data_IF_820867119942
#
_entry.id   IF_820867119942
#
_cell.length_a   1.000
_cell.length_b   1.000
_cell.length_c   1.000
_cell.angle_alpha   90.00
_cell.angle_beta   90.00
_cell.angle_gamma   90.00
#
_symmetry.space_group_name_H-M   'P 1'
#
loop_
_entity.id
_entity.type
_entity.pdbx_description
1 polymer ?
#
# COMPACT_ATOMS: atom_id res chain seq x y z
N UNK A 1 38.38 -34.90 9.70
CA UNK A 1 37.22 -34.15 9.86
C UNK A 1 36.90 -32.84 10.15
N UNK A 2 37.47 -32.18 9.72
CA UNK A 2 37.35 -30.40 9.84
C UNK A 2 37.29 -29.56 8.71
N UNK A 3 37.04 -30.47 7.26
CA UNK A 3 36.57 -30.00 5.82
C UNK A 3 35.21 -30.00 5.28
N UNK A 4 34.19 -30.21 6.37
CA UNK A 4 32.82 -30.43 6.09
C UNK A 4 31.96 -29.07 6.24
N UNK A 5 32.81 -28.05 6.77
CA UNK A 5 31.96 -26.93 7.42
C UNK A 5 32.07 -25.76 5.97
N UNK A 6 32.57 -26.33 5.15
CA UNK A 6 32.83 -25.14 3.84
C UNK A 6 31.25 -25.61 2.55
N UNK A 7 29.97 -25.97 3.33
CA UNK A 7 28.69 -25.75 2.38
C UNK A 7 28.55 -24.10 1.92
N UNK A 8 29.31 -24.09 0.46
CA UNK A 8 29.20 -23.09 -0.17
C UNK A 8 27.33 -23.14 -0.21
N UNK A 9 26.47 -22.67 0.81
CA UNK A 9 25.11 -22.18 0.65
C UNK A 9 24.76 -20.84 0.38
N UNK A 10 25.20 -19.40 -0.54
CA UNK A 10 25.07 -18.39 -0.51
C UNK A 10 24.17 -17.80 -1.20
N UNK A 11 24.45 -17.97 -3.00
CA UNK A 11 23.77 -17.52 -3.95
C UNK A 11 22.48 -17.82 -4.41
N UNK A 12 22.36 -18.86 -4.37
CA UNK A 12 21.06 -19.69 -4.89
C UNK A 12 19.52 -19.35 -4.19
N UNK A 13 20.00 -19.43 -3.14
CA UNK A 13 18.67 -18.95 -1.83
C UNK A 13 18.44 -17.28 -1.89
N UNK A 14 19.59 -16.68 -1.81
CA UNK A 14 19.03 -14.86 -2.15
C UNK A 14 18.32 -14.84 -3.39
N UNK A 15 19.09 -15.26 -4.68
CA UNK A 15 18.09 -15.16 -5.93
C UNK A 15 16.82 -15.45 -5.98
N UNK A 16 16.50 -17.01 -5.50
CA UNK A 16 14.98 -17.68 -4.93
C UNK A 16 14.01 -16.88 -3.99
N UNK A 17 15.06 -16.29 -3.00
CA UNK A 17 14.05 -15.39 -2.10
C UNK A 17 13.67 -13.86 -2.59
N UNK A 18 14.64 -12.96 -3.02
CA UNK A 18 14.42 -11.89 -3.83
C UNK A 18 13.56 -12.15 -4.85
N UNK A 19 13.42 -13.42 -5.29
CA UNK A 19 11.93 -13.43 -6.75
C UNK A 19 10.83 -13.33 -5.55
N UNK A 20 10.88 -14.28 -4.73
CA UNK A 20 9.66 -14.54 -4.41
C UNK A 20 9.15 -13.55 -3.92
N UNK A 21 9.97 -12.42 -2.94
CA UNK A 21 9.61 -11.13 -2.34
C UNK A 21 8.88 -10.03 -3.06
N UNK A 22 9.77 -10.23 -4.61
CA UNK A 22 9.31 -9.27 -5.88
C UNK A 22 7.92 -9.93 -6.23
N UNK A 23 7.54 -11.04 -6.35
CA UNK A 23 5.96 -11.80 -6.69
C UNK A 23 5.02 -11.32 -5.59
N UNK A 24 5.46 -11.28 -4.33
CA UNK A 24 4.47 -10.70 -3.14
C UNK A 24 4.04 -9.59 -3.33
N UNK A 25 5.18 -8.13 -3.75
CA UNK A 25 5.06 -6.89 -4.16
C UNK A 25 4.25 -6.93 -5.12
N UNK A 26 4.42 -7.92 -6.24
CA UNK A 26 3.22 -7.39 -7.30
C UNK A 26 2.14 -8.37 -7.07
N UNK A 27 1.94 -8.91 -6.13
CA UNK A 27 0.41 -9.84 -5.66
C UNK A 27 -0.20 -8.96 -5.17
N UNK A 28 0.71 -8.15 -4.01
CA UNK A 28 -0.17 -7.19 -3.32
C UNK A 28 -0.21 -5.83 -4.05
N UNK A 29 -0.18 -5.75 -4.81
CA UNK A 29 -0.72 -4.56 -5.69
C UNK A 29 -1.77 -5.01 -6.74
N UNK A 30 -1.61 -6.13 -6.84
CA UNK A 30 -2.90 -6.44 -7.53
C UNK A 30 -4.38 -7.03 -6.64
N UNK A 31 -3.97 -7.39 -5.32
CA UNK A 31 -5.06 -7.44 -4.37
C UNK A 31 -5.39 -5.80 -3.94
N UNK A 32 -4.43 -4.77 -3.94
CA UNK A 32 -5.22 -3.41 -3.94
C UNK A 32 -5.75 -3.12 -5.17
N UNK A 33 -5.49 -3.38 -6.51
CA UNK A 33 -6.36 -3.09 -7.55
C UNK A 33 -7.80 -4.10 -7.46
N UNK A 34 -7.43 -5.07 -7.32
CA UNK A 34 -8.94 -5.98 -6.80
C UNK A 34 -9.73 -5.50 -6.15
N UNK A 35 -9.37 -5.13 -4.49
CA UNK A 35 -9.87 -5.08 -3.86
C UNK A 35 -10.60 -3.19 -3.55
N UNK A 36 -9.68 -2.26 -5.03
CA UNK A 36 -10.91 -1.16 -5.19
C UNK A 36 -12.25 -1.37 -6.13
N UNK A 37 -12.42 -2.86 -7.20
CA UNK A 37 -13.17 -2.87 -7.73
C UNK A 37 -14.48 -3.12 -6.60
N UNK A 38 -13.73 -4.52 -6.16
CA UNK A 38 -15.19 -5.00 -5.13
C UNK A 38 -15.76 -3.93 -4.32
N UNK A 39 -14.52 -2.84 -3.34
CA UNK A 39 -15.56 -1.70 -2.80
C UNK A 39 -16.33 -0.86 -4.08
N UNK A 40 -16.17 -0.69 -4.82
CA UNK A 40 -17.47 -0.08 -5.71
C UNK A 40 -18.29 -0.68 -6.30
N UNK A 41 -18.15 -2.14 -6.38
CA UNK A 41 -19.42 -2.85 -6.36
C UNK A 41 -20.42 -2.30 -5.42
N UNK A 42 -19.51 -3.09 -4.29
CA UNK A 42 -20.32 -3.44 -2.99
C UNK A 42 -19.96 -1.99 -2.20
N UNK A 43 -20.90 -0.69 -2.22
CA UNK A 43 -21.51 0.21 -1.34
C UNK A 43 -21.74 0.64 -0.10
N UNK A 44 -22.15 -0.99 0.27
CA UNK A 44 -22.35 -1.51 1.57
C UNK A 44 -21.15 -1.54 2.65
N UNK A 45 -20.97 -0.44 3.55
CA UNK A 45 -20.53 -0.91 5.35
C UNK A 45 -19.11 -0.75 5.15
N UNK A 46 -18.29 -1.22 3.88
CA UNK A 46 -16.44 -1.69 4.00
C UNK A 46 -15.50 -0.36 3.36
N UNK A 47 -16.06 1.16 3.59
CA UNK A 47 -15.31 2.22 3.03
C UNK A 47 -13.84 2.19 3.21
N UNK A 48 -13.21 2.36 2.05
CA UNK A 48 -12.01 2.52 2.54
C UNK A 48 -11.28 1.27 3.15
N UNK A 49 -11.09 0.29 3.57
CA UNK A 49 -10.90 -1.05 3.89
C UNK A 49 -10.08 -2.01 2.68
N UNK A 50 -9.04 -1.09 2.42
CA UNK A 50 -8.13 -1.62 1.15
C UNK A 50 -6.81 -2.37 2.14
N UNK A 51 -6.27 -2.67 0.78
CA UNK A 51 -4.53 -3.19 1.38
C UNK A 51 -4.23 -2.36 0.90
N UNK A 52 -4.27 -0.77 0.08
CA UNK A 52 -3.65 -0.03 -1.10
C UNK A 52 -2.50 0.86 -0.18
N UNK A 53 -2.43 1.18 1.01
CA UNK A 53 -1.01 1.56 1.41
C UNK A 53 -0.11 0.71 1.69
N UNK A 54 -0.54 -0.63 2.00
CA UNK A 54 0.35 -1.41 2.57
C UNK A 54 0.91 -2.09 1.30
N UNK A 55 0.55 -2.39 0.65
CA UNK A 55 0.89 -2.50 -0.75
C UNK A 55 1.48 -1.32 -1.39
N UNK A 56 1.45 -0.55 -1.53
CA UNK A 56 2.39 0.66 -1.75
C UNK A 56 3.79 0.40 -1.09
N UNK A 57 3.50 0.51 0.36
CA UNK A 57 4.60 0.61 1.38
C UNK A 57 5.62 -0.32 1.30
N UNK A 58 5.07 -1.58 0.70
CA UNK A 58 5.54 -2.67 0.63
C UNK A 58 6.39 -3.11 -0.73
N UNK A 59 5.80 -2.66 -1.54
CA UNK A 59 6.29 -2.18 -2.84
C UNK A 59 7.69 -1.57 -3.10
N UNK A 60 7.51 0.14 -2.67
CA UNK A 60 8.01 0.75 -2.24
C UNK A 60 9.91 0.07 -1.73
N UNK A 61 9.29 -0.53 -0.19
CA UNK A 61 10.43 -1.37 0.66
C UNK A 61 11.52 -2.42 -0.13
N UNK A 62 10.19 -3.02 -0.74
CA UNK A 62 11.50 -4.24 -1.38
C UNK A 62 11.95 -4.33 -2.78
N UNK A 63 11.35 -3.53 -3.91
CA UNK A 63 11.47 -3.13 -5.22
C UNK A 63 12.20 -2.02 -5.11
N UNK A 64 13.05 -2.53 -6.49
CA UNK A 64 14.06 -1.09 -6.87
C UNK A 64 13.01 0.26 -7.07
N UNK A 65 13.63 1.28 -6.78
CA UNK A 65 12.83 2.83 -6.73
C UNK A 65 12.59 2.80 -8.59
N UNK A 66 13.51 2.64 -9.14
CA UNK A 66 13.66 2.76 -10.52
C UNK A 66 11.72 2.23 -11.58
N UNK A 67 11.29 0.99 -10.47
CA UNK A 67 9.73 0.28 -10.63
C UNK A 67 8.58 1.22 -10.01
N UNK A 68 8.94 2.08 -8.91
CA UNK A 68 7.94 2.71 -8.46
C UNK A 68 6.65 2.85 -9.38
N UNK A 69 6.83 3.77 -10.51
CA UNK A 69 6.20 4.26 -11.38
C UNK A 69 5.37 3.02 -11.66
N UNK A 70 5.57 1.86 -11.47
CA UNK A 70 4.69 0.93 -12.35
C UNK A 70 3.29 0.60 -11.38
N UNK A 71 3.49 0.42 -9.87
CA UNK A 71 2.17 0.65 -9.27
C UNK A 71 1.42 1.49 -9.21
N UNK A 72 2.05 3.06 -9.16
CA UNK A 72 1.09 3.99 -9.40
C UNK A 72 0.81 4.14 -10.58
N UNK A 73 1.17 4.10 -12.22
CA UNK A 73 0.70 3.76 -13.02
C UNK A 73 -0.99 2.66 -13.60
N UNK A 74 -0.80 1.77 -12.61
CA UNK A 74 -1.34 0.85 -13.06
C UNK A 74 -3.10 0.78 -11.68
N UNK A 75 -2.20 1.28 -10.52
CA UNK A 75 -3.55 2.51 -9.84
C UNK A 75 -4.12 3.20 -10.38
N UNK A 76 -3.71 3.96 -11.20
CA UNK A 76 -4.08 5.40 -11.96
C UNK A 76 -4.93 4.99 -13.03
N UNK A 77 -4.47 4.11 -13.71
CA UNK A 77 -5.11 3.41 -14.43
C UNK A 77 -6.83 3.13 -14.37
N UNK A 78 -6.50 2.39 -13.10
CA UNK A 78 -7.64 1.45 -12.37
C UNK A 78 -8.73 3.05 -11.93
N UNK A 79 -8.08 3.98 -11.24
CA UNK A 79 -9.10 5.09 -10.73
C UNK A 79 -9.46 5.79 -12.16
N UNK A 80 -8.99 5.85 -13.15
CA UNK A 80 -9.55 6.77 -14.21
C UNK A 80 -10.93 5.42 -14.55
N UNK A 81 -10.63 4.20 -14.77
CA UNK A 81 -11.66 3.62 -14.93
C UNK A 81 -12.46 3.59 -14.11
N UNK A 82 -12.77 3.15 -12.79
CA UNK A 82 -13.68 3.46 -12.10
C UNK A 82 -14.46 4.97 -12.03
N UNK A 83 -13.56 6.18 -11.91
CA UNK A 83 -14.32 7.28 -12.24
C UNK A 83 -15.25 7.52 -13.19
N UNK A 84 -14.64 6.93 -14.26
CA UNK A 84 -15.69 7.55 -15.69
C UNK A 84 -16.51 6.19 -15.73
N UNK A 85 -16.75 4.67 -15.67
CA UNK A 85 -17.37 3.63 -15.83
C UNK A 85 -18.50 3.32 -14.03
N UNK A 86 -17.97 3.63 -13.06
CA UNK A 86 -18.62 3.48 -12.28
C UNK A 86 -18.94 4.43 -11.57
N UNK A 87 -18.26 5.58 -11.20
CA UNK A 87 -18.55 6.55 -10.43
C UNK A 87 -19.42 7.60 -11.30
N UNK A 88 -19.02 7.74 -12.87
CA UNK A 88 -19.63 8.64 -13.38
C UNK A 88 -18.94 10.05 -13.69
N UNK A 89 -17.96 10.23 -12.99
CA UNK A 89 -16.97 11.60 -12.89
C UNK A 89 -15.71 11.36 -14.14
N UNK A 90 -15.78 12.46 -14.64
CA UNK A 90 -14.55 12.52 -15.73
C UNK A 90 -13.33 12.47 -15.20
N UNK A 91 -12.10 13.36 -16.00
CA UNK A 91 -10.97 13.53 -15.12
C UNK A 91 -10.82 14.65 -14.57
N UNK A 92 -10.56 14.69 -13.23
CA UNK A 92 -11.05 15.52 -12.02
C UNK A 92 -9.37 15.74 -11.02
N UNK A 93 -9.12 17.04 -10.54
CA UNK A 93 -7.91 17.24 -10.13
C UNK A 93 -7.95 16.21 -8.91
N UNK A 94 -8.80 15.86 -8.14
CA UNK A 94 -8.36 15.03 -6.81
C UNK A 94 -7.92 13.64 -7.27
N UNK A 95 -7.68 13.55 -8.75
CA UNK A 95 -7.04 12.21 -8.89
C UNK A 95 -5.73 12.22 -9.31
N UNK A 96 -5.27 13.36 -9.90
CA UNK A 96 -3.85 14.12 -9.63
C UNK A 96 -3.16 13.68 -7.90
N UNK A 97 -4.13 14.74 -6.91
CA UNK A 97 -3.71 14.28 -5.97
C UNK A 97 -3.68 12.82 -5.05
N UNK A 98 -4.67 12.11 -5.53
CA UNK A 98 -4.46 10.36 -5.50
C UNK A 98 -3.23 9.69 -5.88
N UNK A 99 -2.73 10.00 -6.88
CA UNK A 99 -1.61 9.57 -7.34
C UNK A 99 -0.27 10.02 -6.81
N UNK A 100 -0.15 11.59 -6.54
CA UNK A 100 1.09 12.37 -6.08
C UNK A 100 1.13 11.19 -4.30
N UNK A 101 0.04 11.08 -4.17
CA UNK A 101 0.03 10.23 -2.38
C UNK A 101 0.31 9.14 -2.59
N UNK A 102 0.26 8.35 -3.93
CA UNK A 102 0.46 6.97 -4.40
C UNK A 102 2.14 7.06 -4.42
N UNK A 103 2.74 7.59 -5.15
CA UNK A 103 4.13 8.13 -5.47
C UNK A 103 4.60 8.07 -4.03
N UNK A 104 4.04 9.18 -3.44
CA UNK A 104 4.81 9.46 -1.87
C UNK A 104 4.79 8.09 -1.13
N UNK A 105 3.47 7.11 -0.67
CA UNK A 105 3.56 6.19 -0.46
C UNK A 105 4.96 5.15 -0.28
N UNK A 106 4.74 4.76 -1.95
CA UNK A 106 6.03 3.90 -2.30
C UNK A 106 7.39 4.17 -2.04
N UNK A 107 7.20 5.86 -2.15
CA UNK A 107 8.96 6.01 -1.97
C UNK A 107 8.81 6.24 -0.14
N UNK A 108 7.75 6.60 0.87
CA UNK A 108 8.17 6.21 2.15
C UNK A 108 8.23 5.01 2.61
N UNK A 109 7.92 3.92 1.92
CA UNK A 109 8.08 2.48 1.89
C UNK A 109 9.75 2.67 1.74
N UNK A 110 9.91 3.08 0.76
CA UNK A 110 11.19 2.78 -0.15
C UNK A 110 12.50 3.47 0.90
N UNK A 111 12.14 4.66 1.90
CA UNK A 111 12.92 5.64 1.96
C UNK A 111 13.62 5.02 3.85
N UNK A 112 12.06 5.13 4.15
CA UNK A 112 11.89 4.55 6.18
C UNK A 112 11.94 2.73 6.43
N UNK A 113 11.77 2.08 5.08
CA UNK A 113 11.55 0.54 5.53
C UNK A 113 12.44 -0.44 4.87
N UNK A 114 12.77 0.22 3.57
CA UNK A 114 13.76 -0.96 3.13
C UNK A 114 15.09 -1.29 3.71
N UNK A 115 15.82 -0.38 4.45
CA UNK A 115 17.11 -0.88 5.20
C UNK A 115 16.70 -1.19 6.46
N UNK A 116 15.79 -0.73 7.66
CA UNK A 116 15.11 -0.91 8.59
C UNK A 116 14.07 -1.35 8.83
N UNK A 117 13.44 -2.38 8.57
CA UNK A 117 11.89 -3.11 8.66
C UNK A 117 12.09 -3.13 10.42
N UNK A 118 11.38 -2.56 11.09
CA UNK A 118 10.98 -2.96 12.36
C UNK A 118 9.41 -2.63 12.90
N UNK A 119 9.03 -3.28 13.90
CA UNK A 119 7.49 -3.01 14.26
C UNK A 119 7.04 -1.60 14.28
N UNK A 120 7.82 -0.61 15.15
CA UNK A 120 7.42 0.79 15.51
C UNK A 120 7.74 1.85 14.28
N UNK A 121 8.17 1.31 12.87
CA UNK A 121 8.64 1.98 11.69
C UNK A 121 7.10 1.58 10.71
N UNK A 122 6.98 0.22 11.10
CA UNK A 122 5.82 -0.16 9.97
C UNK A 122 4.55 0.20 10.78
N UNK A 123 4.36 0.71 11.84
CA UNK A 123 3.29 2.11 12.94
C UNK A 123 2.91 3.14 12.11
N UNK A 124 4.43 3.42 12.40
CA UNK A 124 4.48 4.71 11.83
C UNK A 124 4.28 5.11 10.32
N UNK A 125 5.04 4.24 9.63
CA UNK A 125 4.99 4.72 7.85
C UNK A 125 3.28 4.32 7.61
N UNK A 126 2.60 3.46 8.16
CA UNK A 126 1.57 3.11 8.13
C UNK A 126 0.27 4.37 8.77
N UNK A 127 0.62 4.61 10.17
CA UNK A 127 -0.48 5.95 10.31
C UNK A 127 -0.32 7.11 9.36
N UNK A 128 0.77 7.38 9.61
CA UNK A 128 1.43 8.61 9.02
C UNK A 128 1.11 8.76 7.35
N UNK A 129 0.68 7.43 6.47
CA UNK A 129 0.74 7.44 4.73
C UNK A 129 -1.54 7.79 5.38
N UNK A 130 -2.03 7.17 6.20
CA UNK A 130 -3.24 6.69 6.62
C UNK A 130 -3.76 8.92 7.06
N UNK A 131 -3.49 8.75 7.73
CA UNK A 131 -3.93 10.10 8.08
C UNK A 131 -3.18 11.47 7.30
N UNK A 132 -2.40 11.29 5.79
CA UNK A 132 -2.18 12.23 4.96
C UNK A 132 -2.79 12.15 4.06
N UNK A 133 -3.46 10.66 4.06
CA UNK A 133 -4.24 10.42 2.85
C UNK A 133 -5.44 11.23 3.08
N UNK A 134 -6.24 10.87 4.40
CA UNK A 134 -7.20 11.67 4.99
C UNK A 134 -7.61 13.06 4.75
N UNK A 135 -6.37 13.39 5.25
CA UNK A 135 -5.91 14.88 4.79
C UNK A 135 -6.41 15.42 3.68
N UNK A 136 -5.39 14.89 2.35
CA UNK A 136 -5.20 15.52 1.47
C UNK A 136 -5.98 15.17 0.46
N UNK A 137 -6.33 14.15 0.58
CA UNK A 137 -7.93 13.66 -0.65
C UNK A 137 -9.22 14.25 -0.04
N UNK A 138 -9.24 14.51 1.38
CA UNK A 138 -10.46 15.69 1.51
C UNK A 138 -10.44 17.33 1.43
N UNK A 139 -9.02 17.30 1.32
CA UNK A 139 -8.83 18.83 0.75
C UNK A 139 -8.87 19.07 -0.76
N UNK A 140 -8.55 18.10 -1.49
CA UNK A 140 -8.43 17.46 -2.94
C UNK A 140 -10.40 18.04 -3.40
N UNK A 141 -11.05 16.99 -2.45
CA UNK A 141 -12.43 16.93 -2.65
C UNK A 141 -12.98 18.05 -2.54
N UNK A 142 -12.40 19.08 -1.75
CA UNK A 142 -13.63 20.11 -1.41
C UNK A 142 -12.53 21.33 -2.32
N UNK A 143 -11.64 21.43 -2.33
CA UNK A 143 -10.67 22.46 -4.02
C UNK A 143 -11.62 21.83 -5.30
N UNK A 144 -11.58 20.62 -5.26
CA UNK A 144 -11.78 20.08 -7.10
C UNK A 144 -13.49 20.50 -7.68
N UNK A 145 -14.24 20.25 -6.55
CA UNK A 145 -16.00 20.03 -6.47
C UNK A 145 -16.72 21.21 -5.98
N UNK A 146 -17.71 21.67 -6.56
CA UNK A 146 -18.46 22.52 -5.74
C UNK A 146 -19.72 22.47 -4.92
N UNK A 147 -19.71 20.84 -4.24
CA UNK A 147 -20.66 20.14 -3.30
C UNK A 147 -20.55 21.09 -2.06
N UNK A 148 -19.09 21.53 -1.63
CA UNK A 148 -19.24 22.64 -0.25
C UNK A 148 -18.42 23.73 -0.91
N UNK A 149 -18.72 25.07 -0.16
CA UNK A 149 -18.64 26.19 0.03
C UNK A 149 -16.98 26.59 -0.55
N UNK A 150 -16.52 27.26 -1.26
CA UNK A 150 -14.99 27.40 -1.05
C UNK A 150 -14.37 27.96 -0.02
N UNK A 151 -15.34 28.31 1.22
CA UNK A 151 -14.48 28.54 2.37
C UNK A 151 -14.44 28.04 3.53
N UNK A 152 -13.50 28.63 5.10
CA UNK A 152 -13.83 27.54 5.97
C UNK A 152 -14.56 26.95 6.44
N UNK A 153 -15.86 27.74 6.20
CA UNK A 153 -17.03 26.77 6.47
C UNK A 153 -17.43 25.36 5.61
N UNK A 154 -17.44 26.05 4.49
CA UNK A 154 -17.04 24.34 3.68
C UNK A 154 -16.27 23.12 3.65
N UNK A 155 -14.97 24.08 4.43
CA UNK A 155 -14.08 22.63 4.26
C UNK A 155 -14.30 21.98 5.87
N UNK A 156 -14.57 22.75 6.73
CA UNK A 156 -15.26 21.64 8.40
C UNK A 156 -16.26 21.43 7.62
N UNK A 157 -16.84 21.52 6.69
CA UNK A 157 -18.43 20.48 6.57
C UNK A 157 -18.10 19.41 5.81
N UNK A 158 -16.71 19.21 4.65
CA UNK A 158 -16.29 18.25 4.04
C UNK A 158 -15.52 17.28 5.08
N UNK A 159 -14.53 17.54 6.00
CA UNK A 159 -13.86 16.87 7.03
C UNK A 159 -14.97 16.36 8.00
N UNK A 160 -15.96 17.31 8.31
CA UNK A 160 -16.79 16.10 9.49
C UNK A 160 -17.74 15.22 8.45
N UNK A 161 -17.61 15.26 7.07
CA UNK A 161 -18.78 14.34 6.40
C UNK A 161 -17.74 12.65 6.13
N UNK A 162 -15.97 13.50 6.16
CA UNK A 162 -15.16 12.52 5.59
C UNK A 162 -14.96 11.50 6.53
N UNK A 163 -15.24 11.91 8.08
CA UNK A 163 -14.88 11.06 9.38
C UNK A 163 -15.33 10.11 9.38
N UNK A 164 -16.66 9.57 9.06
CA UNK A 164 -17.11 8.08 9.13
C UNK A 164 -16.66 7.44 7.97
N UNK A 165 -15.73 7.65 6.86
CA UNK A 165 -15.68 7.16 5.86
C UNK A 165 -14.34 6.56 6.41
N UNK A 166 -13.58 7.71 7.24
CA UNK A 166 -11.76 7.40 7.84
C UNK A 166 -11.66 5.70 8.79
N UNK A 167 -12.65 5.94 9.47
CA UNK A 167 -13.19 5.03 10.87
C UNK A 167 -11.93 3.28 10.79
N UNK A 168 -12.82 2.90 9.25
CA UNK A 168 -11.90 1.86 8.66
C UNK A 168 -10.67 1.63 8.19
N UNK A 169 -9.89 2.94 7.84
CA UNK A 169 -8.86 3.01 7.04
C UNK A 169 -7.81 2.97 7.78
N UNK A 170 -7.06 3.75 9.14
CA UNK A 170 -6.35 3.70 10.11
C UNK A 170 -6.34 1.71 10.64
N UNK A 171 -7.31 1.01 10.02
CA UNK A 171 -7.56 -0.16 11.20
C UNK A 171 -7.15 -1.31 9.77
N UNK A 172 -7.58 -1.20 8.62
CA UNK A 172 -6.78 -1.57 7.16
C UNK A 172 -5.79 -1.39 6.90
N UNK A 173 -5.36 -0.15 7.24
CA UNK A 173 -3.76 0.25 6.73
C UNK A 173 -2.79 -0.82 7.74
N UNK A 174 -2.93 -0.79 9.15
CA UNK A 174 -2.33 -1.38 9.98
C UNK A 174 -2.52 -2.63 9.87
N UNK A 175 -3.21 -3.53 9.71
CA UNK A 175 -3.16 -4.82 9.73
C UNK A 175 -2.79 -5.28 8.39
N UNK A 176 -3.27 -4.83 7.30
CA UNK A 176 -2.35 -5.19 5.98
C UNK A 176 -0.99 -4.75 5.86
N UNK A 177 -0.57 -3.73 6.44
CA UNK A 177 0.80 -3.22 6.61
C UNK A 177 1.61 -4.41 7.45
N UNK A 178 1.10 -5.07 8.58
CA UNK A 178 1.35 -5.89 9.79
C UNK A 178 1.50 -7.20 9.24
N UNK A 179 0.21 -8.10 8.46
CA UNK A 179 0.24 -8.62 7.17
C UNK A 179 1.25 -9.07 6.18
N UNK A 180 1.32 -8.28 5.44
CA UNK A 180 2.10 -8.28 3.97
C UNK A 180 3.89 -7.67 4.65
N UNK A 181 4.13 -7.09 5.48
CA UNK A 181 5.46 -7.22 6.12
C UNK A 181 5.79 -8.24 7.33
N UNK A 182 4.82 -9.13 7.45
CA UNK A 182 5.27 -11.04 8.25
C UNK A 182 5.29 -11.92 7.00
N UNK A 183 4.47 -11.64 6.24
CA UNK A 183 4.51 -12.83 5.22
C UNK A 183 5.98 -13.82 4.44
N UNK A 184 7.25 -12.65 3.77
CA UNK A 184 8.28 -12.76 3.51
C UNK A 184 9.07 -13.45 4.88
N UNK A 185 8.61 -13.08 6.24
CA UNK A 185 9.61 -13.52 7.08
C UNK A 185 8.60 -14.77 7.75
N UNK A 186 7.86 -14.95 7.65
CA UNK A 186 7.11 -16.26 7.69
C UNK A 186 7.99 -17.23 7.09
N UNK A 187 7.58 -17.05 5.43
CA UNK A 187 8.14 -18.02 4.67
C UNK A 187 9.38 -18.56 4.71
N UNK A 188 10.62 -17.13 5.46
CA UNK A 188 11.52 -17.78 5.27
C UNK A 188 12.06 -18.21 6.63
N UNK A 189 11.35 -18.08 7.56
CA UNK A 189 11.40 -18.72 8.75
C UNK A 189 11.67 -20.43 8.42
N UNK A 190 10.06 -21.28 7.94
CA UNK A 190 9.88 -22.30 7.98
C UNK A 190 10.38 -22.67 7.07
N UNK A 191 11.51 -22.43 5.99
CA UNK A 191 12.69 -22.92 4.76
C UNK A 191 13.84 -23.08 6.11
N UNK A 192 13.88 -22.06 6.89
CA UNK A 192 15.48 -22.27 7.97
C UNK A 192 14.56 -23.90 8.83
N UNK A 193 13.62 -23.99 9.27
CA UNK A 193 12.81 -24.84 9.57
C UNK A 193 13.59 -26.32 9.02
N UNK A 194 12.76 -26.21 7.66
CA UNK A 194 12.81 -27.34 6.62
C UNK A 194 14.09 -28.04 6.42
N UNK A 195 15.70 -27.19 6.34
CA UNK A 195 16.53 -27.45 6.10
C UNK A 195 17.61 -27.77 7.05
N UNK A 196 16.78 -27.74 8.62
CA UNK A 196 17.64 -28.34 9.85
C UNK A 196 17.21 -29.45 9.93
N UNK A 197 15.58 -29.85 9.48
CA UNK A 197 14.70 -31.38 9.71
C UNK A 197 15.42 -31.95 8.83
N UNK A 198 15.92 -31.42 7.09
CA UNK A 198 16.61 -32.47 6.40
C UNK A 198 17.82 -33.06 6.34
N UNK A 199 18.80 -32.32 7.18
CA UNK A 199 19.99 -32.39 7.60
C UNK A 199 20.45 -33.37 8.52
#
# INVERSE_FOLDING_TARGET
>A
MTDLLDAKSPAFNNASYDFEVNMLAILFVLLAIGSRFLVAMNPGHWWAFTPLVASLLFFGAKMPRKYIWAPVAALAVTDLLLSKFVYGYGFTADLLVSWAFYIACAWLGSAMLRENTNPSRLVVASLSSSVSFFILSNLAVWATYSMYPHNFTGLTDCFVKAIPFYRNQPVADLLFTAVFFSVPMMLESLRGHENKVAA
#
